data_IF_328976875267
#
_entry.id   IF_328976875267
#
_cell.length_a   1.000
_cell.length_b   1.000
_cell.length_c   1.000
_cell.angle_alpha   90.00
_cell.angle_beta   90.00
_cell.angle_gamma   90.00
#
_symmetry.space_group_name_H-M   'P 1'
#
loop_
_entity.id
_entity.type
_entity.pdbx_description
1 polymer ?
#
# COMPACT_ATOMS: atom_id res chain seq x y z
N UNK A 1 -23.35 21.28 31.73
CA UNK A 1 -23.63 19.58 32.56
C UNK A 1 -23.62 18.98 31.03
N UNK A 2 -23.03 18.51 30.62
CA UNK A 2 -23.43 17.70 29.32
C UNK A 2 -23.47 16.27 29.42
N UNK A 3 -24.60 15.96 29.70
CA UNK A 3 -24.85 14.45 30.30
C UNK A 3 -24.32 13.45 28.89
N UNK A 4 -23.69 12.73 29.40
CA UNK A 4 -23.27 11.38 28.54
C UNK A 4 -24.05 9.93 28.95
N UNK A 5 -24.89 9.90 28.29
CA UNK A 5 -25.30 8.75 27.72
C UNK A 5 -24.59 7.81 27.32
N UNK A 6 -24.88 6.70 28.68
CA UNK A 6 -24.06 5.19 28.17
C UNK A 6 -24.40 4.68 27.07
N UNK A 7 -23.07 4.35 26.15
CA UNK A 7 -23.40 3.49 25.15
C UNK A 7 -24.28 1.90 25.45
N UNK A 8 -25.52 1.77 25.63
CA UNK A 8 -25.64 0.39 25.73
C UNK A 8 -25.17 -1.00 24.95
N UNK A 9 -24.36 -1.60 25.33
CA UNK A 9 -23.87 -2.55 24.15
C UNK A 9 -24.75 -3.59 23.97
N UNK A 10 -25.75 -3.72 22.58
CA UNK A 10 -26.80 -5.00 22.54
C UNK A 10 -26.32 -6.06 22.40
N UNK A 11 -26.49 -7.40 22.91
CA UNK A 11 -26.35 -8.53 23.00
C UNK A 11 -26.23 -8.94 21.67
N UNK A 12 -25.02 -9.57 21.19
CA UNK A 12 -24.52 -10.19 19.89
C UNK A 12 -25.36 -11.21 19.53
N UNK A 13 -26.09 -11.13 18.62
CA UNK A 13 -26.51 -12.02 17.68
C UNK A 13 -25.98 -13.04 17.37
N UNK A 14 -26.03 -14.28 18.05
CA UNK A 14 -25.42 -15.57 17.70
C UNK A 14 -26.19 -15.98 16.47
N UNK A 15 -25.79 -15.50 15.49
CA UNK A 15 -25.96 -16.87 14.03
C UNK A 15 -25.85 -17.88 14.12
N UNK A 16 -26.85 -18.89 13.86
CA UNK A 16 -26.59 -19.87 14.03
C UNK A 16 -25.47 -20.74 12.83
N UNK A 17 -24.49 -21.19 13.01
CA UNK A 17 -23.82 -21.47 11.80
C UNK A 17 -24.38 -22.87 10.72
N UNK A 18 -25.07 -23.08 9.81
CA UNK A 18 -25.28 -23.61 9.28
C UNK A 18 -24.39 -24.73 8.35
N UNK A 19 -23.99 -25.84 8.65
CA UNK A 19 -23.01 -26.15 7.58
C UNK A 19 -23.49 -26.03 6.58
N UNK A 20 -22.88 -25.89 5.99
CA UNK A 20 -23.57 -25.62 3.82
C UNK A 20 -22.41 -27.05 3.43
N UNK A 21 -23.04 -27.32 2.75
CA UNK A 21 -22.48 -28.76 2.07
C UNK A 21 -21.13 -28.14 1.15
N UNK A 22 -20.35 -29.21 0.96
CA UNK A 22 -19.38 -28.42 0.05
C UNK A 22 -20.49 -28.17 -1.80
N UNK A 23 -19.99 -26.72 -2.00
CA UNK A 23 -20.85 -26.02 -3.18
C UNK A 23 -20.20 -26.23 -4.44
N UNK A 24 -20.65 -27.12 -5.52
CA UNK A 24 -20.65 -27.77 -6.90
C UNK A 24 -19.86 -27.82 -7.29
N UNK A 25 -19.39 -26.32 -6.99
CA UNK A 25 -18.15 -26.30 -7.75
C UNK A 25 -16.62 -26.76 -7.05
N UNK A 26 -16.41 -26.91 -5.84
CA UNK A 26 -15.85 -27.75 -5.12
C UNK A 26 -16.17 -29.42 -4.93
N UNK A 27 -17.26 -30.09 -5.41
CA UNK A 27 -17.60 -31.35 -5.40
C UNK A 27 -16.92 -31.53 -7.32
N UNK A 28 -17.20 -30.68 -7.88
CA UNK A 28 -16.64 -31.09 -9.71
C UNK A 28 -15.26 -30.92 -9.62
N UNK A 29 -14.45 -30.01 -8.52
CA UNK A 29 -12.44 -29.95 -8.40
C UNK A 29 -12.40 -31.14 -7.81
N UNK A 30 -13.47 -31.53 -6.93
CA UNK A 30 -12.89 -33.01 -6.03
C UNK A 30 -12.57 -34.57 -6.79
N UNK A 31 -13.99 -34.20 -7.93
CA UNK A 31 -13.99 -35.46 -8.68
C UNK A 31 -13.13 -35.67 -9.65
N UNK A 32 -12.70 -34.26 -10.52
CA UNK A 32 -12.26 -34.45 -11.31
C UNK A 32 -10.48 -34.22 -10.83
N UNK A 33 -9.82 -34.43 -9.68
CA UNK A 33 -8.88 -34.09 -8.85
C UNK A 33 -8.26 -33.34 -9.36
N UNK A 34 -9.06 -31.70 -9.38
CA UNK A 34 -8.63 -30.37 -10.06
C UNK A 34 -8.32 -29.61 -8.78
N UNK A 35 -8.26 -30.41 -7.11
CA UNK A 35 -8.48 -29.95 -5.97
C UNK A 35 -7.19 -29.20 -5.19
N UNK A 36 -7.11 -27.56 -6.42
CA UNK A 36 -5.73 -26.89 -5.71
C UNK A 36 -6.10 -27.23 -4.00
N UNK A 37 -4.79 -27.31 -3.10
CA UNK A 37 -4.72 -26.75 -1.98
C UNK A 37 -5.21 -25.53 -1.67
N UNK A 38 -5.97 -25.09 -0.58
CA UNK A 38 -6.23 -24.10 0.22
C UNK A 38 -4.92 -23.41 0.64
N UNK A 39 -4.25 -22.55 -0.73
CA UNK A 39 -3.06 -22.29 -0.29
C UNK A 39 -2.78 -20.28 -0.10
N UNK A 40 -2.37 -19.84 0.13
CA UNK A 40 -2.65 -18.35 0.02
C UNK A 40 -1.89 -18.15 -0.86
N UNK A 41 -2.15 -17.46 -1.83
CA UNK A 41 -1.80 -17.23 -3.30
C UNK A 41 -1.00 -16.27 -2.84
N UNK A 42 0.69 -16.20 -3.52
CA UNK A 42 1.43 -15.78 -3.45
C UNK A 42 1.24 -14.54 -4.40
N UNK A 43 1.29 -13.10 -3.90
CA UNK A 43 1.68 -11.65 -4.25
C UNK A 43 2.42 -11.96 -6.11
N UNK A 44 1.44 -10.76 -6.77
CA UNK A 44 2.16 -10.70 -8.02
C UNK A 44 3.29 -9.49 -8.23
N UNK A 45 3.42 -9.27 -6.60
CA UNK A 45 4.00 -8.04 -6.56
C UNK A 45 4.84 -7.48 -4.80
N UNK A 46 5.97 -7.35 -5.13
CA UNK A 46 6.88 -7.41 -3.81
C UNK A 46 5.74 -6.47 -2.65
N UNK A 47 5.47 -7.59 -1.27
CA UNK A 47 5.32 -7.47 -0.13
C UNK A 47 5.80 -7.41 0.97
N UNK A 48 6.20 -6.32 1.78
CA UNK A 48 7.34 -6.97 3.21
C UNK A 48 6.74 -6.05 4.08
N UNK A 49 6.50 -6.50 5.04
CA UNK A 49 6.41 -6.02 6.47
C UNK A 49 7.31 -5.46 7.02
N UNK A 50 8.58 -5.77 6.83
CA UNK A 50 10.06 -5.39 7.71
C UNK A 50 9.85 -4.07 6.39
N UNK A 51 10.35 -3.77 4.96
CA UNK A 51 10.15 -3.05 4.12
C UNK A 51 9.54 -1.89 4.59
N UNK A 52 7.90 -1.73 4.93
CA UNK A 52 6.97 -0.91 5.04
C UNK A 52 7.21 -0.47 6.45
N UNK A 53 8.17 -0.93 7.63
CA UNK A 53 8.37 -0.54 8.95
C UNK A 53 9.78 0.15 8.90
N UNK A 54 11.15 -0.25 7.84
CA UNK A 54 11.39 0.44 7.77
C UNK A 54 11.94 1.91 7.05
N UNK A 55 11.20 1.62 6.08
CA UNK A 55 9.98 2.94 5.51
C UNK A 55 10.06 3.66 6.39
N UNK A 56 8.84 3.48 6.90
CA UNK A 56 8.25 4.46 8.22
C UNK A 56 9.23 5.13 9.15
N UNK A 57 10.33 4.48 9.52
CA UNK A 57 11.26 5.10 10.55
C UNK A 57 12.17 6.52 9.58
N UNK A 58 12.03 6.24 8.30
CA UNK A 58 12.74 7.36 8.11
C UNK A 58 12.06 9.02 8.17
N UNK A 59 12.67 10.07 8.17
CA UNK A 59 12.13 11.71 8.31
C UNK A 59 10.85 11.56 7.00
N UNK A 60 9.98 12.39 7.04
CA UNK A 60 9.24 12.56 5.95
C UNK A 60 10.09 13.44 4.60
N UNK A 61 9.91 12.12 3.34
CA UNK A 61 10.75 12.82 2.41
C UNK A 61 10.51 14.17 1.74
N UNK A 62 9.13 14.71 2.14
CA UNK A 62 8.04 15.38 1.38
C UNK A 62 8.75 17.20 2.35
N UNK A 63 8.62 17.23 3.48
CA UNK A 63 9.11 18.27 4.55
C UNK A 63 10.03 18.47 5.35
N UNK A 64 10.50 17.13 5.38
CA UNK A 64 11.83 16.86 6.76
C UNK A 64 10.85 16.43 8.14
N UNK A 65 9.81 16.35 7.76
CA UNK A 65 8.68 16.18 9.66
C UNK A 65 9.68 14.88 10.18
N UNK A 66 10.44 14.87 11.38
CA UNK A 66 10.61 13.59 11.59
C UNK A 66 9.89 12.72 12.40
N UNK A 67 10.16 11.55 12.78
CA UNK A 67 9.66 10.66 14.13
C UNK A 67 8.03 10.49 13.80
N UNK A 68 7.54 11.04 12.51
CA UNK A 68 6.02 10.67 12.40
C UNK A 68 5.69 10.21 10.97
N UNK A 69 6.80 9.95 10.10
CA UNK A 69 6.43 9.26 9.03
C UNK A 69 5.67 7.62 9.11
N UNK A 70 4.95 7.83 7.76
CA UNK A 70 4.31 6.78 7.51
C UNK A 70 4.36 5.89 5.92
N UNK A 71 4.18 4.64 5.94
CA UNK A 71 4.58 4.24 4.55
C UNK A 71 3.59 4.23 4.05
N UNK A 72 3.97 5.40 2.35
CA UNK A 72 2.49 6.28 1.78
C UNK A 72 2.89 5.14 0.68
N UNK A 73 2.18 4.77 -0.64
CA UNK A 73 2.47 4.49 -1.79
C UNK A 73 1.85 5.24 -2.77
N UNK A 74 2.84 5.44 -3.41
CA UNK A 74 3.14 6.58 -4.93
C UNK A 74 1.12 6.37 -5.23
N UNK A 75 0.78 7.58 -6.07
CA UNK A 75 -0.13 7.93 -6.85
C UNK A 75 0.39 7.50 -8.44
N UNK A 76 0.79 6.72 -8.61
CA UNK A 76 1.68 6.28 -10.01
C UNK A 76 0.28 5.15 -10.19
N UNK A 77 -0.50 5.58 -11.29
CA UNK A 77 -1.95 4.81 -11.63
C UNK A 77 -0.68 3.43 -12.67
N UNK A 78 0.04 3.67 -13.63
CA UNK A 78 0.25 2.98 -14.29
C UNK A 78 1.89 2.51 -13.54
N UNK A 79 2.16 2.35 -12.61
CA UNK A 79 3.02 1.67 -11.34
C UNK A 79 2.23 0.72 -10.70
N UNK A 80 1.08 0.15 -10.81
CA UNK A 80 0.21 -0.94 -10.05
C UNK A 80 -0.79 -0.32 -9.29
N UNK A 81 -0.90 1.09 -8.70
CA UNK A 81 -1.84 1.96 -8.56
C UNK A 81 -3.39 1.76 -8.91
N UNK A 82 -3.97 0.44 -8.69
CA UNK A 82 -5.32 0.81 -9.53
C UNK A 82 -6.00 -0.63 -9.70
N UNK A 83 -7.52 -0.05 -10.38
CA UNK A 83 -8.01 -1.85 -10.19
C UNK A 83 -8.18 -2.83 -10.04
N UNK A 84 -7.94 -2.66 -8.45
CA UNK A 84 -8.14 -3.69 -7.59
C UNK A 84 -6.69 -4.45 -7.39
N UNK A 85 -6.02 -4.15 -7.77
CA UNK A 85 -4.59 -4.97 -7.58
C UNK A 85 -3.93 -4.17 -6.61
N UNK A 86 -3.34 -5.33 -5.92
CA UNK A 86 -2.26 -4.62 -4.72
C UNK A 86 -1.04 -3.95 -5.01
N UNK A 87 -0.82 -2.73 -4.93
CA UNK A 87 0.02 -1.97 -4.66
C UNK A 87 1.73 -2.69 -4.16
N UNK A 88 2.64 -2.67 -4.84
CA UNK A 88 3.89 -3.27 -4.08
C UNK A 88 4.65 -2.36 -3.48
N UNK A 89 5.35 -3.19 -2.09
CA UNK A 89 6.19 -2.54 -1.11
C UNK A 89 6.57 -1.48 -1.29
N UNK A 90 7.50 -1.69 -2.98
CA UNK A 90 8.80 -1.32 -3.57
C UNK A 90 8.06 0.20 -3.73
N UNK A 91 7.39 0.35 -4.15
CA UNK A 91 6.86 1.76 -4.36
C UNK A 91 6.20 2.84 -3.41
N UNK A 92 6.86 2.54 -2.12
CA UNK A 92 6.36 3.24 -0.67
C UNK A 92 7.14 4.34 -0.17
N UNK A 93 7.10 5.58 0.34
CA UNK A 93 7.89 6.59 0.59
C UNK A 93 7.60 7.19 1.76
N UNK A 94 8.17 7.91 2.71
CA UNK A 94 8.17 8.07 4.61
C UNK A 94 7.60 9.50 4.45
N UNK A 95 6.24 9.56 4.46
CA UNK A 95 5.08 10.88 4.50
C UNK A 95 4.82 10.75 5.97
N UNK A 96 4.82 12.14 6.82
CA UNK A 96 4.40 12.80 7.76
C UNK A 96 2.39 12.38 7.56
N UNK A 97 2.20 11.85 8.98
CA UNK A 97 0.74 11.60 9.50
C UNK A 97 0.16 12.93 9.74
N UNK A 98 -1.24 13.34 10.09
CA UNK A 98 -1.85 14.59 10.27
C UNK A 98 -1.47 14.41 11.92
N UNK A 99 -1.17 15.89 11.98
CA UNK A 99 -1.19 16.13 13.45
C UNK A 99 -2.58 17.36 14.37
N UNK A 100 -2.51 17.49 15.44
CA UNK A 100 -3.35 18.44 15.96
C UNK A 100 -2.94 19.62 15.09
N UNK A 101 -4.51 20.20 14.17
CA UNK A 101 -3.84 21.25 13.59
C UNK A 101 -3.04 21.28 12.50
N UNK A 102 -2.31 20.49 12.43
CA UNK A 102 -1.87 20.08 10.66
C UNK A 102 -1.95 19.11 10.10
N UNK A 103 -2.56 18.89 9.00
CA UNK A 103 -2.73 18.33 7.84
C UNK A 103 -1.03 17.68 7.01
N UNK A 104 -0.84 15.84 7.20
CA UNK A 104 0.49 15.36 6.83
C UNK A 104 0.40 15.17 5.73
N UNK A 105 1.43 15.10 5.03
CA UNK A 105 2.01 14.69 3.67
C UNK A 105 1.39 13.62 3.16
N UNK A 106 1.15 12.61 3.83
CA UNK A 106 0.76 11.76 3.35
C UNK A 106 -0.82 11.72 2.90
N UNK A 107 -1.49 12.22 3.90
CA UNK A 107 -3.24 12.65 4.05
C UNK A 107 -3.29 13.02 2.22
N UNK A 108 -2.02 14.53 2.21
CA UNK A 108 -2.02 15.18 1.11
C UNK A 108 -1.99 14.68 -0.05
N UNK A 109 -1.10 13.63 0.03
CA UNK A 109 -0.71 12.79 -1.30
C UNK A 109 -1.75 11.93 -1.63
N UNK A 110 -2.52 11.58 -0.62
CA UNK A 110 -3.77 10.54 -1.01
C UNK A 110 -4.85 11.19 -1.38
N UNK A 111 -5.07 12.29 -1.29
CA UNK A 111 -6.59 13.27 -1.88
C UNK A 111 -5.80 13.67 -3.64
N UNK A 112 -4.57 14.02 -3.36
CA UNK A 112 -4.64 13.83 -5.36
C UNK A 112 -4.95 15.43 -5.71
N UNK A 113 -4.47 16.25 -5.08
CA UNK A 113 -5.35 17.73 -5.85
C UNK A 113 -4.14 18.96 -5.69
N UNK A 114 -2.69 18.95 -5.10
CA UNK A 114 -1.88 20.02 -4.61
C UNK A 114 -1.08 20.54 -6.25
N UNK A 115 -0.83 19.37 -6.90
CA UNK A 115 0.01 19.28 -8.10
C UNK A 115 -0.56 19.26 -9.37
N UNK A 116 -0.61 19.54 -10.58
CA UNK A 116 -0.58 18.52 -12.08
C UNK A 116 0.28 17.57 -12.21
N UNK A 117 -0.85 17.17 -12.70
CA UNK A 117 -0.11 15.65 -13.24
C UNK A 117 1.11 14.79 -13.40
N UNK A 118 1.89 15.77 -13.86
CA UNK A 118 3.54 15.90 -14.59
C UNK A 118 4.26 16.22 -13.07
N UNK A 119 3.93 17.42 -12.57
CA UNK A 119 4.47 17.85 -11.39
C UNK A 119 4.54 17.24 -10.61
N UNK A 120 3.22 15.79 -10.00
CA UNK A 120 2.81 15.44 -9.16
C UNK A 120 3.89 14.01 -9.64
N UNK A 121 3.60 13.15 -10.24
CA UNK A 121 4.89 12.55 -10.99
C UNK A 121 6.41 12.80 -10.61
N UNK A 122 6.77 13.58 -11.09
CA UNK A 122 8.23 13.79 -11.03
C UNK A 122 8.69 14.18 -9.90
N UNK A 123 8.06 14.46 -8.41
CA UNK A 123 8.16 14.46 -7.43
C UNK A 123 8.11 13.44 -6.48
N UNK A 124 6.98 12.81 -7.18
CA UNK A 124 6.97 11.24 -6.29
C UNK A 124 8.10 10.49 -7.23
N UNK A 125 9.17 10.18 -8.04
CA UNK A 125 9.43 9.58 -8.55
C UNK A 125 11.01 9.80 -8.10
N UNK A 126 11.21 11.76 -7.95
CA UNK A 126 12.42 11.88 -6.28
C UNK A 126 12.11 11.38 -5.71
N UNK A 127 11.29 11.31 -4.73
CA UNK A 127 10.82 10.83 -3.19
C UNK A 127 11.54 9.35 -3.22
N UNK A 128 11.06 8.48 -4.36
CA UNK A 128 11.23 7.06 -3.93
C UNK A 128 13.01 6.80 -4.50
N UNK A 129 12.97 7.69 -5.29
CA UNK A 129 14.95 7.53 -5.45
C UNK A 129 15.78 8.31 -4.41
N UNK A 130 15.25 9.43 -3.47
CA UNK A 130 15.47 9.62 -2.31
C UNK A 130 15.39 8.34 -1.16
N UNK A 131 14.25 8.11 -1.14
CA UNK A 131 13.85 7.16 0.09
C UNK A 131 14.59 5.58 -0.25
N UNK A 132 14.77 5.04 -1.71
CA UNK A 132 15.66 4.20 -2.01
C UNK A 132 17.27 4.26 -1.65
N UNK A 133 17.54 5.51 -1.68
CA UNK A 133 19.29 5.93 -1.20
C UNK A 133 19.10 5.99 -0.25
N UNK A 134 18.43 6.09 0.76
CA UNK A 134 18.23 6.50 2.48
C UNK A 134 18.45 4.86 2.95
N UNK A 135 17.49 3.98 2.11
CA UNK A 135 17.46 2.81 2.35
C UNK A 135 19.06 1.61 2.23
N UNK A 136 19.48 2.12 1.22
CA UNK A 136 20.89 1.37 0.71
C UNK A 136 21.30 1.84 1.48
N UNK A 137 22.02 3.04 1.99
CA UNK A 137 22.96 3.56 3.06
C UNK A 137 22.85 2.42 4.33
N UNK A 138 21.87 2.85 4.54
CA UNK A 138 21.41 1.65 5.85
C UNK A 138 21.40 0.37 6.00
N UNK A 139 21.78 -0.16 4.61
CA UNK A 139 21.34 -1.82 3.97
C UNK A 139 20.48 -2.52 4.08
N UNK A 140 19.17 -1.44 4.47
CA UNK A 140 17.96 -1.84 4.40
C UNK A 140 16.87 -2.28 3.13
N UNK A 141 17.90 -1.90 2.37
CA UNK A 141 16.83 -1.99 0.49
C UNK A 141 16.83 -3.44 0.05
N UNK A 142 16.07 -3.97 0.02
CA UNK A 142 15.88 -5.43 -0.38
C UNK A 142 16.23 -5.34 -2.13
N UNK A 143 17.04 -6.77 -2.65
CA UNK A 143 16.94 -7.25 -4.00
C UNK A 143 15.85 -7.10 -4.60
N UNK A 144 14.48 -7.66 -3.71
CA UNK A 144 13.60 -7.68 -4.30
C UNK A 144 12.58 -6.57 -4.45
N UNK A 145 12.96 -5.40 -4.01
CA UNK A 145 12.56 -4.26 -3.76
C UNK A 145 12.84 -3.88 -4.75
N UNK A 146 14.27 -3.48 -4.98
CA UNK A 146 14.77 -3.21 -6.39
C UNK A 146 14.54 -3.81 -7.88
N UNK A 147 14.02 -4.52 -7.46
CA UNK A 147 13.19 -5.94 -9.07
C UNK A 147 12.10 -4.97 -9.45
N UNK A 148 11.24 -5.31 -8.30
CA UNK A 148 9.97 -4.71 -8.56
C UNK A 148 10.11 -2.82 -8.95
N UNK A 149 10.74 -2.01 -8.31
CA UNK A 149 10.84 -0.67 -8.55
C UNK A 149 11.48 -0.67 -9.92
N UNK A 150 12.05 -1.12 -10.71
CA UNK A 150 12.97 -1.36 -11.75
C UNK A 150 11.43 -1.77 -12.60
N UNK A 151 10.97 -2.73 -12.61
CA UNK A 151 9.90 -2.85 -13.48
C UNK A 151 8.29 -2.00 -13.50
N UNK A 152 8.09 -1.77 -12.22
CA UNK A 152 7.37 -0.53 -12.29
C UNK A 152 7.36 0.87 -12.58
N UNK A 153 8.62 1.06 -12.54
CA UNK A 153 8.97 2.36 -13.38
C UNK A 153 9.40 2.60 -14.51
N UNK A 154 9.89 1.60 -15.20
CA UNK A 154 10.39 1.27 -16.46
C UNK A 154 8.74 1.13 -17.12
N UNK A 155 8.04 0.62 -16.59
CA UNK A 155 6.53 0.76 -17.05
C UNK A 155 5.80 1.63 -17.29
N UNK A 156 5.86 2.80 -16.11
CA UNK A 156 5.44 3.75 -15.78
C UNK A 156 5.81 4.98 -16.63
N UNK A 157 7.69 5.21 -16.95
CA UNK A 157 8.03 5.78 -17.76
C UNK A 157 8.32 5.65 -19.27
N UNK A 158 7.96 4.16 -20.15
CA UNK A 158 7.79 3.97 -21.22
C UNK A 158 6.41 4.29 -21.85
N UNK A 159 5.51 4.36 -20.82
CA UNK A 159 4.09 4.67 -21.42
C UNK A 159 4.01 5.78 -22.43
N UNK A 160 3.46 6.05 -23.50
CA UNK A 160 3.04 7.35 -24.42
C UNK A 160 2.30 8.43 -23.21
N UNK A 161 2.60 9.72 -22.94
CA UNK A 161 2.10 10.73 -22.24
C UNK A 161 0.85 11.12 -23.35
N UNK A 162 -0.58 10.27 -22.90
CA UNK A 162 -1.28 10.77 -23.50
C UNK A 162 -2.02 12.17 -22.97
N UNK A 163 -1.70 12.85 -23.68
CA UNK A 163 -2.50 14.24 -23.45
C UNK A 163 -3.72 14.36 -23.14
#
# INVERSE_FOLDING_TARGET
MMRRSPLVRKAAIVGSKVERTLGLGHRVAATLDFLRPIGKKESSVFRSRQHRLNVATLDCVHCGRQGRSQAAHLNLLAAGKGMGLKASDALIVPLCCDEPGRRGCHHALDQGAVYDKATSAALQIGWIQETRAQLRALRQWPEAAEADLERLLCNYLRRPSYG
#
